data_IF_857261575590
#
_entry.id   IF_857261575590
#
_cell.length_a   1.000
_cell.length_b   1.000
_cell.length_c   1.000
_cell.angle_alpha   90.00
_cell.angle_beta   90.00
_cell.angle_gamma   90.00
#
_symmetry.space_group_name_H-M   'P 1'
#
loop_
_entity.id
_entity.type
_entity.pdbx_description
1 polymer ?
#
# COMPACT_ATOMS: atom_id res chain seq x y z
N UNK A 1 13.67 -14.70 -2.91
CA UNK A 1 12.36 -14.34 -4.31
C UNK A 1 12.35 -12.72 -4.24
N UNK A 2 13.40 -12.14 -4.96
CA UNK A 2 12.85 -10.61 -5.59
C UNK A 2 12.01 -10.88 -6.63
N UNK A 3 10.88 -10.62 -6.34
CA UNK A 3 10.13 -9.66 -7.30
C UNK A 3 10.67 -8.88 -7.64
N UNK A 4 10.67 -9.02 -9.10
CA UNK A 4 11.23 -7.56 -10.07
C UNK A 4 10.18 -6.33 -9.34
N UNK A 5 11.21 -5.48 -8.93
CA UNK A 5 10.52 -3.66 -9.02
C UNK A 5 10.11 -3.48 -10.14
N UNK A 6 9.44 -3.89 -11.29
CA UNK A 6 8.06 -3.26 -12.03
C UNK A 6 6.87 -3.89 -11.54
N UNK A 7 6.38 -5.01 -10.94
CA UNK A 7 5.28 -6.06 -10.47
C UNK A 7 4.90 -5.12 -9.76
N UNK A 8 5.25 -4.32 -8.52
CA UNK A 8 4.53 -4.25 -7.84
C UNK A 8 3.61 -2.56 -7.95
N UNK A 9 4.86 -1.85 -8.69
CA UNK A 9 4.79 -0.82 -9.84
C UNK A 9 4.07 -0.70 -10.69
N UNK A 10 3.62 -1.70 -11.23
CA UNK A 10 2.70 -2.21 -12.48
C UNK A 10 1.10 -2.70 -11.81
N UNK A 11 1.33 -2.74 -10.96
CA UNK A 11 0.17 -3.24 -9.46
C UNK A 11 -0.60 -2.09 -9.24
N UNK A 12 0.59 -1.19 -8.69
CA UNK A 12 -0.25 0.44 -8.23
C UNK A 12 -0.66 0.94 -9.47
N UNK A 13 0.02 1.05 -10.34
CA UNK A 13 -0.98 1.67 -11.68
C UNK A 13 -1.82 1.32 -11.94
N UNK A 14 -1.78 -0.19 -12.32
CA UNK A 14 -3.63 -0.98 -12.91
C UNK A 14 -4.53 -0.34 -11.59
N UNK A 15 -4.13 -0.02 -10.59
CA UNK A 15 -5.36 0.44 -9.34
C UNK A 15 -5.61 1.50 -9.51
N UNK A 16 -4.25 2.86 -10.03
CA UNK A 16 -4.59 4.20 -9.89
C UNK A 16 -5.50 4.15 -11.29
N UNK A 17 -5.27 3.63 -12.37
CA UNK A 17 -5.93 3.70 -13.74
C UNK A 17 -7.51 3.58 -13.17
N UNK A 18 -8.06 2.15 -12.39
CA UNK A 18 -9.34 2.12 -11.65
C UNK A 18 -9.58 3.15 -11.04
N UNK A 19 -9.53 3.74 -10.23
CA UNK A 19 -9.40 5.13 -9.33
C UNK A 19 -9.68 6.22 -10.19
N UNK A 20 -8.76 6.22 -10.78
CA UNK A 20 -8.99 7.28 -11.84
C UNK A 20 -10.32 7.19 -12.86
N UNK A 21 -10.52 5.76 -13.38
CA UNK A 21 -11.77 5.63 -14.04
C UNK A 21 -13.20 6.00 -13.58
N UNK A 22 -13.38 5.26 -12.11
CA UNK A 22 -14.54 4.48 -11.30
C UNK A 22 -14.80 5.68 -10.43
N UNK A 23 -13.71 6.75 -10.22
CA UNK A 23 -14.04 7.57 -8.74
C UNK A 23 -14.78 8.37 -9.02
N UNK A 24 -15.85 8.43 -7.52
CA UNK A 24 -16.77 9.29 -7.48
C UNK A 24 -16.60 10.97 -6.78
N UNK A 25 -15.20 10.96 -7.03
CA UNK A 25 -14.07 12.42 -6.54
C UNK A 25 -13.40 12.68 -7.50
N UNK A 26 -13.52 14.34 -7.49
CA UNK A 26 -11.97 14.79 -8.42
C UNK A 26 -10.46 14.06 -7.76
N UNK A 27 -9.72 13.43 -8.71
CA UNK A 27 -8.60 13.41 -8.27
C UNK A 27 -7.85 14.54 -8.78
N UNK A 28 -6.63 14.70 -7.57
CA UNK A 28 -6.34 16.26 -7.64
C UNK A 28 -4.60 16.39 -7.89
N UNK A 29 -4.19 14.90 -6.95
CA UNK A 29 -2.97 15.02 -7.07
C UNK A 29 -2.37 13.63 -6.79
N UNK A 30 -1.17 13.28 -7.03
CA UNK A 30 -0.68 11.43 -6.67
C UNK A 30 0.68 11.87 -6.12
N UNK A 31 0.84 10.96 -5.46
CA UNK A 31 1.86 10.92 -4.62
C UNK A 31 2.76 9.55 -4.66
N UNK A 32 4.30 9.10 -5.34
CA UNK A 32 5.13 8.55 -5.26
C UNK A 32 5.75 7.72 -3.78
N UNK A 33 6.61 6.89 -4.51
CA UNK A 33 7.41 5.92 -2.69
C UNK A 33 8.20 7.03 -2.55
N UNK A 34 8.93 8.01 -3.25
CA UNK A 34 9.71 9.12 -2.73
C UNK A 34 9.30 10.18 -2.10
N UNK A 35 7.58 10.22 -1.81
CA UNK A 35 6.87 11.58 -1.29
C UNK A 35 6.98 12.73 -2.12
N UNK A 36 7.48 12.71 -3.81
CA UNK A 36 6.53 13.70 -4.28
C UNK A 36 5.64 14.13 -5.11
N UNK A 37 4.72 15.06 -5.25
CA UNK A 37 3.78 15.23 -5.29
C UNK A 37 3.55 15.15 -7.15
N UNK A 38 3.03 14.48 -7.54
CA UNK A 38 3.09 14.52 -9.44
C UNK A 38 1.66 15.30 -9.83
N UNK A 39 1.64 16.00 -10.87
CA UNK A 39 0.26 16.95 -10.95
C UNK A 39 0.13 15.91 -12.02
N UNK A 40 -1.39 16.18 -12.62
CA UNK A 40 -2.46 15.25 -13.50
C UNK A 40 -2.03 15.47 -14.89
N UNK A 41 -1.89 16.17 -15.37
CA UNK A 41 -1.21 16.82 -16.31
C UNK A 41 -0.04 16.37 -17.29
N UNK A 42 0.75 15.79 -16.25
CA UNK A 42 1.88 15.39 -16.87
C UNK A 42 2.17 13.43 -15.98
N UNK A 43 1.01 13.07 -16.03
CA UNK A 43 1.29 11.62 -15.13
C UNK A 43 1.68 10.70 -16.79
N UNK A 44 1.27 10.61 -18.44
CA UNK A 44 1.96 10.44 -18.94
C UNK A 44 3.43 10.20 -19.34
N UNK A 45 3.95 11.31 -19.05
CA UNK A 45 5.54 11.77 -19.12
C UNK A 45 6.06 11.44 -18.22
N UNK A 46 5.48 10.97 -17.05
CA UNK A 46 6.00 10.78 -15.35
C UNK A 46 6.17 9.10 -14.92
N UNK A 47 4.90 8.37 -15.76
CA UNK A 47 5.37 7.02 -16.03
C UNK A 47 5.84 6.76 -16.41
N UNK A 48 7.04 6.06 -16.13
CA UNK A 48 8.35 5.43 -16.78
C UNK A 48 8.37 3.82 -16.01
N UNK A 49 7.23 3.57 -15.60
CA UNK A 49 7.03 1.85 -15.49
C UNK A 49 8.25 1.74 -14.14
N UNK A 50 8.94 2.57 -13.49
CA UNK A 50 9.29 2.67 -12.95
C UNK A 50 9.30 3.21 -11.31
N UNK A 51 8.38 4.22 -11.80
CA UNK A 51 7.87 4.78 -10.39
C UNK A 51 7.05 4.33 -9.80
N UNK A 52 7.37 4.22 -8.15
CA UNK A 52 5.99 3.08 -7.30
C UNK A 52 4.98 4.51 -6.83
N UNK A 53 3.50 4.52 -7.58
CA UNK A 53 2.40 4.71 -6.74
C UNK A 53 2.12 4.80 -5.43
N UNK A 54 1.42 5.79 -4.85
CA UNK A 54 1.61 5.29 -3.35
C UNK A 54 0.28 5.72 -2.79
N UNK A 55 0.06 7.08 -3.06
CA UNK A 55 -1.22 7.90 -2.41
C UNK A 55 -1.89 8.39 -3.75
N UNK A 56 -3.28 8.61 -4.10
CA UNK A 56 -3.86 9.57 -4.67
C UNK A 56 -4.77 10.61 -3.47
N UNK A 57 -5.09 11.67 -3.93
CA UNK A 57 -5.64 12.74 -3.48
C UNK A 57 -6.80 13.10 -3.86
N UNK A 58 -7.82 12.89 -3.47
CA UNK A 58 -8.99 13.01 -3.69
C UNK A 58 -10.39 14.19 -3.04
N UNK A 59 -10.86 15.08 -3.64
CA UNK A 59 -11.13 16.14 -3.56
C UNK A 59 -13.35 15.72 -3.61
N UNK A 60 -13.83 16.29 -2.82
CA UNK A 60 -15.62 16.11 -2.97
C UNK A 60 -15.92 17.32 -3.28
N UNK A 61 -16.82 17.29 -3.35
CA UNK A 61 -18.09 18.72 -4.06
C UNK A 61 -17.74 19.67 -3.14
N UNK A 62 -17.77 19.43 -1.85
CA UNK A 62 -17.36 20.35 -0.48
C UNK A 62 -15.78 21.23 -0.77
N UNK A 63 -15.27 20.33 -1.53
CA UNK A 63 -13.42 20.92 -1.27
C UNK A 63 -12.92 19.80 -0.50
N UNK A 64 -13.55 18.95 0.26
CA UNK A 64 -12.93 18.20 1.22
C UNK A 64 -11.89 17.35 0.58
N UNK A 65 -10.22 17.24 0.97
CA UNK A 65 -9.07 16.50 0.62
C UNK A 65 -9.76 15.29 1.10
N UNK A 66 -9.52 13.85 0.79
CA UNK A 66 -9.27 12.77 0.94
C UNK A 66 -8.11 12.19 0.65
N UNK A 67 -6.88 11.32 1.42
CA UNK A 67 -5.90 11.06 1.00
C UNK A 67 -5.88 9.61 1.20
N UNK A 68 -5.84 8.55 0.30
CA UNK A 68 -6.23 7.81 -0.46
C UNK A 68 -4.63 6.62 -0.39
N UNK A 69 -4.89 5.46 -0.37
CA UNK A 69 -3.76 4.36 -0.42
C UNK A 69 -4.47 3.58 -1.75
N UNK A 70 -3.13 3.78 -2.73
CA UNK A 70 -3.29 3.06 -4.19
C UNK A 70 -3.28 1.52 -4.18
N UNK A 71 -3.97 1.08 -3.29
CA UNK A 71 -5.14 -0.26 -2.72
C UNK A 71 -6.17 -0.77 -3.16
N UNK A 72 -6.20 -1.55 -2.86
CA UNK A 72 -7.91 -2.16 -3.29
C UNK A 72 -8.88 -1.17 -2.42
N UNK A 73 -8.47 -1.16 -0.78
CA UNK A 73 -9.34 -0.23 -0.14
C UNK A 73 -9.27 0.86 -0.41
N UNK A 74 -8.48 1.66 -0.96
CA UNK A 74 -8.43 3.11 -1.38
C UNK A 74 -9.45 3.29 -2.87
N UNK A 75 -9.06 1.78 -3.61
CA UNK A 75 -10.29 1.73 -5.08
C UNK A 75 -11.89 1.62 -4.18
N UNK A 76 -11.61 0.69 -2.90
CA UNK A 76 -13.28 0.85 -2.61
C UNK A 76 -13.79 1.85 -2.45
N UNK A 77 -13.09 2.91 -1.38
CA UNK A 77 -13.25 4.07 -1.11
C UNK A 77 -13.40 5.70 -2.20
N UNK A 78 -12.54 5.47 -3.35
CA UNK A 78 -12.94 6.18 -4.34
C UNK A 78 -13.99 5.49 -5.11
N UNK A 79 -14.49 4.36 -5.38
CA UNK A 79 -15.74 4.26 -5.70
C UNK A 79 -17.04 4.30 -4.93
N UNK A 80 -16.75 4.91 -4.03
CA UNK A 80 -18.04 5.05 -2.99
C UNK A 80 -18.70 4.26 -1.87
N UNK A 81 -17.81 2.78 -2.53
CA UNK A 81 -18.59 1.24 -1.66
C UNK A 81 -18.27 1.58 -0.30
N UNK A 82 -17.39 1.84 0.16
CA UNK A 82 -16.99 2.32 1.58
C UNK A 82 -16.84 3.83 1.96
N UNK A 83 -17.29 3.98 3.40
CA UNK A 83 -16.95 5.58 3.83
C UNK A 83 -15.68 5.68 4.63
N UNK A 84 -15.31 6.90 4.05
CA UNK A 84 -13.81 7.25 4.92
C UNK A 84 -13.45 6.70 5.80
N UNK A 85 -14.13 6.81 7.37
CA UNK A 85 -14.20 6.34 8.50
C UNK A 85 -14.00 4.91 8.43
N UNK A 86 -14.61 3.88 7.62
CA UNK A 86 -14.22 2.16 6.95
C UNK A 86 -13.01 2.08 6.66
N UNK A 87 -12.54 2.85 5.21
CA UNK A 87 -11.56 3.25 4.93
C UNK A 87 -10.00 3.02 6.01
N UNK A 88 -10.16 4.25 6.64
CA UNK A 88 -9.23 4.15 7.64
C UNK A 88 -9.26 3.19 8.92
N UNK A 89 -10.37 2.19 8.98
CA UNK A 89 -10.13 1.21 9.99
C UNK A 89 -9.67 -0.07 9.46
N UNK A 90 -9.44 -0.31 8.12
CA UNK A 90 -9.19 -1.11 7.17
C UNK A 90 -7.40 -1.20 7.30
N UNK A 91 -7.61 0.36 7.05
CA UNK A 91 -5.83 0.50 6.80
C UNK A 91 -5.08 0.25 8.18
N UNK A 92 -5.46 0.90 9.39
CA UNK A 92 -4.85 0.23 10.57
C UNK A 92 -5.18 -1.05 11.29
N UNK A 93 -6.13 -1.65 10.75
CA UNK A 93 -5.97 -3.44 10.99
C UNK A 93 -5.28 -4.15 9.97
N UNK A 94 -5.00 -3.46 9.18
CA UNK A 94 -3.62 -4.44 8.08
C UNK A 94 -2.41 -3.91 8.85
N UNK A 95 -2.43 -2.81 8.99
CA UNK A 95 -0.68 -2.74 9.98
C UNK A 95 -1.07 -3.49 10.99
N UNK A 96 -1.64 -3.30 11.51
CA UNK A 96 -1.93 -4.68 12.37
C UNK A 96 -1.54 -6.25 12.82
N UNK A 97 -2.23 -6.44 11.66
CA UNK A 97 -2.10 -8.19 11.15
C UNK A 97 -0.45 -8.07 10.39
N UNK A 98 0.17 -7.06 10.10
CA UNK A 98 1.22 -7.25 9.54
C UNK A 98 2.32 -7.53 10.93
N UNK A 99 2.38 -6.64 11.81
CA UNK A 99 3.26 -6.34 13.05
C UNK A 99 2.79 -7.46 13.65
N UNK A 100 1.90 -7.99 13.84
CA UNK A 100 1.31 -9.14 14.46
C UNK A 100 2.55 -10.66 13.84
N UNK A 101 2.05 -11.09 12.27
CA UNK A 101 2.71 -12.01 11.66
C UNK A 101 4.05 -11.50 11.58
N UNK A 102 4.79 -10.38 11.64
CA UNK A 102 6.36 -10.17 11.56
C UNK A 102 6.46 -10.55 13.33
N UNK A 103 6.21 -10.33 14.22
CA UNK A 103 6.29 -10.76 15.66
C UNK A 103 6.20 -12.39 15.71
N UNK A 104 4.78 -12.80 15.16
CA UNK A 104 4.96 -14.47 15.41
C UNK A 104 6.65 -15.03 14.70
N UNK A 105 6.51 -14.07 13.33
CA UNK A 105 7.98 -15.06 12.32
C UNK A 105 9.40 -14.98 12.98
N UNK A 106 9.47 -13.60 14.11
CA UNK A 106 10.66 -13.49 14.98
C UNK A 106 10.65 -14.34 16.43
N UNK A 107 9.56 -14.53 16.80
CA UNK A 107 9.45 -15.82 17.90
C UNK A 107 9.78 -17.03 17.24
N UNK A 108 9.46 -17.55 16.20
CA UNK A 108 9.64 -18.32 15.36
C UNK A 108 10.92 -18.75 15.31
N UNK A 109 11.79 -17.63 14.64
CA UNK A 109 13.13 -18.06 14.82
C UNK A 109 14.05 -17.90 15.29
N UNK A 110 13.65 -17.01 16.62
CA UNK A 110 14.08 -17.35 17.92
C UNK A 110 14.31 -18.80 18.76
N UNK A 111 12.64 -19.05 18.57
CA UNK A 111 12.51 -20.71 19.43
C UNK A 111 13.42 -21.31 18.27
N UNK A 112 13.73 -21.70 16.75
CA UNK A 112 14.66 -22.11 16.52
C UNK A 112 15.97 -22.34 16.60
N UNK A 113 16.80 -21.07 16.47
CA UNK A 113 17.73 -20.61 17.04
C UNK A 113 18.31 -21.75 18.36
N UNK A 114 17.17 -21.14 19.79
CA UNK A 114 17.53 -21.70 20.98
C UNK A 114 17.28 -23.11 20.54
N UNK A 115 16.50 -23.98 20.13
CA UNK A 115 16.42 -25.42 19.80
C UNK A 115 17.81 -25.80 19.40
N UNK A 116 18.26 -25.59 18.45
CA UNK A 116 19.32 -25.94 17.18
C UNK A 116 20.98 -25.55 18.17
N UNK A 117 20.75 -24.60 18.88
CA UNK A 117 22.10 -24.27 20.11
C UNK A 117 22.03 -25.53 21.28
N UNK A 118 20.86 -25.86 21.91
CA UNK A 118 20.72 -26.77 22.42
C UNK A 118 21.01 -28.68 22.58
N UNK A 119 20.60 -28.47 20.61
CA UNK A 119 20.92 -29.94 20.09
C UNK A 119 22.70 -30.18 19.77
N UNK A 120 23.12 -29.37 19.47
CA UNK A 120 24.34 -29.29 19.22
C UNK A 120 25.24 -29.63 20.79
N UNK A 121 24.82 -28.35 21.36
CA UNK A 121 26.05 -28.49 23.24
C UNK A 121 25.40 -30.62 23.53
N UNK A 122 24.23 -30.83 23.04
CA UNK A 122 23.89 -32.14 23.67
C UNK A 122 24.58 -33.41 22.78
N UNK A 123 25.13 -32.78 21.73
CA UNK A 123 25.71 -33.97 20.83
C UNK A 123 27.63 -34.21 20.50
N UNK A 124 27.92 -32.75 21.36
CA UNK A 124 29.44 -33.05 21.72
C UNK A 124 29.59 -33.38 23.23
#
# INVERSE_FOLDING_TARGET
MCITSNFIELQAYQIYEEIRKETIYKLVWLENSEGRMIQLNNIQSYWDGQTLLTKAFLEDINGKLYIVNINNNGLSFAKGEISYKAYRRLEKSENRKGIIFFSMLVFLTMITMFTLEKLLLNLV
#
